data_IF_411133354093
#
_entry.id   IF_411133354093
#
_cell.length_a   1.000
_cell.length_b   1.000
_cell.length_c   1.000
_cell.angle_alpha   90.00
_cell.angle_beta   90.00
_cell.angle_gamma   90.00
#
_symmetry.space_group_name_H-M   'P 1'
#
loop_
_entity.id
_entity.type
_entity.pdbx_description
1 polymer ?
#
# COMPACT_ATOMS: atom_id res chain seq x y z
N UNK A 1 -28.50 14.75 -16.80
CA UNK A 1 -28.38 15.86 -16.09
C UNK A 1 -27.41 15.10 -14.58
N UNK A 2 -26.02 16.28 -14.67
CA UNK A 2 -25.45 15.81 -13.28
C UNK A 2 -24.28 17.18 -13.46
N UNK A 3 -23.24 16.41 -12.67
CA UNK A 3 -21.98 17.36 -11.92
C UNK A 3 -20.72 16.80 -12.05
N UNK A 4 -19.66 17.13 -12.64
CA UNK A 4 -18.15 16.84 -12.58
C UNK A 4 -17.46 17.98 -12.24
N UNK A 5 -16.76 16.80 -10.73
CA UNK A 5 -15.66 17.84 -10.07
C UNK A 5 -14.33 17.25 -10.24
N UNK A 6 -13.35 18.14 -10.63
CA UNK A 6 -12.20 17.67 -10.90
C UNK A 6 -11.28 17.71 -9.21
N UNK A 7 -10.70 16.82 -8.59
CA UNK A 7 -10.20 16.67 -7.33
C UNK A 7 -8.19 16.74 -7.79
N UNK A 8 -7.69 17.90 -7.90
CA UNK A 8 -6.08 17.91 -8.24
C UNK A 8 -5.69 18.22 -7.06
N UNK A 9 -4.90 17.15 -6.42
CA UNK A 9 -3.88 17.35 -5.06
C UNK A 9 -2.21 17.00 -5.80
N UNK A 10 -1.34 17.54 -4.78
CA UNK A 10 0.02 17.38 -4.80
C UNK A 10 0.42 16.53 -3.72
N UNK A 11 0.10 15.94 -2.72
CA UNK A 11 0.28 15.44 -1.58
C UNK A 11 0.75 13.48 -1.51
N UNK A 12 0.20 13.40 -2.67
CA UNK A 12 -0.03 11.74 -3.11
C UNK A 12 1.03 10.99 -2.82
N UNK A 13 2.35 11.23 -3.51
CA UNK A 13 4.21 10.77 -3.69
C UNK A 13 4.28 11.55 -2.47
N UNK A 14 3.84 12.12 -1.51
CA UNK A 14 4.51 12.53 -0.10
C UNK A 14 3.92 11.45 1.15
N UNK A 15 3.34 12.35 2.03
CA UNK A 15 2.96 11.85 3.40
C UNK A 15 1.85 11.16 3.41
N UNK A 16 0.98 12.21 2.57
CA UNK A 16 -0.90 12.03 2.01
C UNK A 16 -1.66 12.36 3.41
N UNK A 17 -0.89 13.53 3.59
CA UNK A 17 -1.59 13.90 5.19
C UNK A 17 -2.51 15.03 4.46
N UNK A 18 -1.77 16.09 3.29
CA UNK A 18 -2.19 17.47 3.36
C UNK A 18 -3.26 17.34 1.85
N UNK A 19 -3.16 16.13 1.25
CA UNK A 19 -4.10 16.52 -0.43
C UNK A 19 -4.98 15.67 0.47
N UNK A 20 -5.15 14.73 -1.04
CA UNK A 20 -7.32 14.34 -0.78
C UNK A 20 -7.66 13.86 0.40
N UNK A 21 -6.74 13.17 1.44
CA UNK A 21 -7.22 13.29 2.47
C UNK A 21 -7.92 14.02 3.33
N UNK A 22 -7.62 15.00 3.41
CA UNK A 22 -7.91 16.09 3.72
C UNK A 22 -9.56 16.93 3.15
N UNK A 23 -9.51 16.85 1.80
CA UNK A 23 -10.80 17.21 0.70
C UNK A 23 -11.73 15.85 1.07
N UNK A 24 -11.62 14.80 1.32
CA UNK A 24 -12.54 13.68 1.48
C UNK A 24 -12.93 14.17 3.01
N UNK A 25 -12.04 14.41 3.99
CA UNK A 25 -12.75 14.64 4.88
C UNK A 25 -13.81 16.09 5.22
N UNK A 26 -12.81 17.27 4.29
CA UNK A 26 -14.05 18.37 4.22
C UNK A 26 -15.21 17.75 3.42
N UNK A 27 -15.55 17.25 2.76
CA UNK A 27 -16.55 16.80 1.67
C UNK A 27 -17.43 15.49 2.57
N UNK A 28 -16.83 15.20 3.94
CA UNK A 28 -17.78 14.19 4.64
C UNK A 28 -18.47 15.43 5.23
N UNK A 29 -17.89 16.24 5.75
CA UNK A 29 -18.65 17.34 6.93
C UNK A 29 -19.48 18.52 6.31
N UNK A 30 -19.42 18.40 4.95
CA UNK A 30 -19.92 19.02 3.85
C UNK A 30 -21.56 18.03 3.46
N UNK A 31 -21.55 16.95 3.64
CA UNK A 31 -22.44 15.76 3.53
C UNK A 31 -22.36 15.49 1.64
N UNK A 32 -21.78 16.01 1.27
CA UNK A 32 -21.09 16.12 -0.28
C UNK A 32 -21.63 14.64 -1.19
N UNK A 33 -22.55 14.52 -1.71
CA UNK A 33 -23.19 13.09 -2.12
C UNK A 33 -22.28 13.10 -3.63
N UNK A 34 -21.28 12.01 -3.94
CA UNK A 34 -20.50 11.76 -4.59
C UNK A 34 -20.89 10.12 -5.00
N UNK A 35 -21.27 10.20 -6.66
CA UNK A 35 -21.77 8.78 -7.03
C UNK A 35 -21.05 7.78 -7.43
N UNK A 36 -19.79 8.66 -8.06
CA UNK A 36 -18.79 7.54 -8.18
C UNK A 36 -17.24 8.69 -8.56
N UNK A 37 -15.83 8.17 -8.13
CA UNK A 37 -14.58 8.75 -8.56
C UNK A 37 -14.21 7.51 -9.85
N UNK A 38 -13.26 8.75 -10.95
CA UNK A 38 -12.51 8.09 -11.65
C UNK A 38 -10.82 8.62 -11.19
N UNK A 39 -9.79 7.34 -10.89
CA UNK A 39 -8.56 8.16 -10.23
C UNK A 39 -7.51 8.14 -11.37
N UNK A 40 -6.72 8.74 -12.02
CA UNK A 40 -5.64 8.85 -13.01
C UNK A 40 -4.51 8.52 -13.09
N UNK A 41 -4.38 7.28 -12.11
CA UNK A 41 -3.28 6.79 -11.72
C UNK A 41 -2.66 6.00 -12.76
N UNK A 42 -0.97 5.64 -13.82
CA UNK A 42 -0.65 4.72 -14.28
C UNK A 42 -1.02 3.06 -14.00
N UNK A 43 -2.17 2.82 -14.46
CA UNK A 43 -2.61 1.53 -14.22
C UNK A 43 -2.51 0.20 -15.08
N UNK A 44 -1.92 1.05 -16.25
CA UNK A 44 -1.02 -0.21 -17.50
C UNK A 44 0.16 -0.60 -17.50
N UNK A 45 0.44 -1.41 -17.75
CA UNK A 45 2.22 -2.02 -17.29
C UNK A 45 2.44 -1.91 -18.77
N UNK A 46 2.42 -2.38 -19.72
CA UNK A 46 3.06 -2.31 -21.29
C UNK A 46 2.30 -1.40 -22.64
N UNK A 47 0.90 -1.47 -22.31
CA UNK A 47 0.18 -0.62 -23.57
C UNK A 47 -1.38 -0.23 -22.79
N UNK A 48 -1.17 1.37 -23.06
CA UNK A 48 -3.05 1.60 -22.75
C UNK A 48 -4.03 0.47 -22.93
N UNK A 49 -4.83 0.50 -21.96
CA UNK A 49 -5.92 -0.17 -22.23
C UNK A 49 -5.99 -1.42 -21.62
N UNK A 50 -4.70 -2.07 -20.74
CA UNK A 50 -4.58 -3.35 -20.48
C UNK A 50 -5.13 -4.23 -18.89
N UNK A 51 -4.89 -2.42 -18.37
CA UNK A 51 -5.76 -2.79 -16.59
C UNK A 51 -6.86 -1.77 -16.01
N UNK A 52 -7.52 -2.06 -15.33
CA UNK A 52 -8.29 -0.94 -14.32
C UNK A 52 -8.30 -1.71 -13.16
N UNK A 53 -7.54 -1.21 -12.36
CA UNK A 53 -7.68 -1.06 -10.81
C UNK A 53 -8.81 -1.14 -10.36
N UNK A 54 -9.53 -2.06 -9.38
CA UNK A 54 -11.02 -2.38 -8.74
C UNK A 54 -10.59 -2.49 -7.45
N UNK A 55 -9.28 -2.18 -7.23
CA UNK A 55 -9.02 -2.12 -5.47
C UNK A 55 -7.50 -2.42 -5.06
N UNK A 56 -6.80 -1.62 -4.04
CA UNK A 56 -6.02 -2.03 -3.45
C UNK A 56 -5.67 -2.82 -2.31
N UNK A 57 -4.47 -3.79 -2.35
CA UNK A 57 -3.90 -4.10 -1.13
C UNK A 57 -3.52 -3.19 0.35
N UNK A 58 -3.87 -3.30 1.53
CA UNK A 58 -3.54 -2.43 2.26
C UNK A 58 -2.34 -2.63 2.56
N UNK A 59 -1.16 -1.01 3.18
CA UNK A 59 0.30 -1.35 3.76
C UNK A 59 0.32 -0.94 4.84
N UNK A 60 1.15 -1.67 5.73
CA UNK A 60 1.76 -1.51 7.05
C UNK A 60 3.02 -1.50 7.26
N UNK A 61 3.71 -0.26 7.99
CA UNK A 61 4.88 -0.83 7.98
C UNK A 61 5.13 -0.61 9.79
N UNK A 62 6.64 -1.57 9.78
CA UNK A 62 6.56 -1.19 11.09
C UNK A 62 8.26 -1.48 11.56
N UNK A 63 8.82 -0.32 12.13
CA UNK A 63 9.51 0.38 12.86
C UNK A 63 10.25 -0.83 14.22
N UNK A 64 10.95 -1.52 14.57
CA UNK A 64 11.08 -2.46 15.34
C UNK A 64 12.46 -2.02 15.94
N UNK A 65 12.75 -1.98 17.38
CA UNK A 65 13.70 -1.67 18.35
C UNK A 65 13.74 -2.75 19.30
N UNK A 66 14.73 -3.62 19.20
CA UNK A 66 14.82 -3.89 20.28
C UNK A 66 15.99 -3.35 21.57
N UNK A 67 16.00 -3.11 22.31
CA UNK A 67 16.88 -2.73 23.86
C UNK A 67 17.59 -4.21 24.45
N UNK A 68 18.84 -3.82 24.02
CA UNK A 68 19.45 -5.14 24.91
C UNK A 68 20.52 -4.48 26.02
N UNK A 69 21.32 -4.99 26.69
CA UNK A 69 22.44 -4.39 27.47
C UNK A 69 23.95 -4.99 26.98
N UNK A 70 24.82 -3.82 26.74
CA UNK A 70 25.89 -3.48 25.98
C UNK A 70 26.86 -4.50 27.25
N UNK A 71 28.06 -5.04 26.41
CA UNK A 71 29.15 -5.50 27.49
C UNK A 71 30.00 -6.96 26.13
N UNK A 72 31.15 -7.08 26.88
CA UNK A 72 32.26 -7.59 26.08
C UNK A 72 31.90 -8.98 25.67
N UNK A 73 32.10 -9.43 24.40
CA UNK A 73 31.76 -10.10 23.88
C UNK A 73 31.92 -12.02 25.00
N UNK A 74 33.47 -11.59 25.39
CA UNK A 74 33.92 -12.76 26.31
C UNK A 74 33.03 -13.40 27.21
N UNK A 75 32.25 -12.00 27.82
CA UNK A 75 31.09 -11.93 29.03
C UNK A 75 30.12 -11.86 28.50
N UNK A 76 29.21 -12.97 28.00
CA UNK A 76 28.08 -12.67 27.23
C UNK A 76 26.92 -12.94 28.52
N UNK A 77 27.01 -13.51 29.26
CA UNK A 77 26.33 -13.89 30.90
C UNK A 77 26.09 -12.04 31.51
N UNK A 78 26.89 -11.16 31.36
CA UNK A 78 26.93 -10.07 32.02
C UNK A 78 25.90 -8.64 30.62
N UNK A 79 25.44 -9.80 29.88
CA UNK A 79 25.00 -8.55 28.94
C UNK A 79 23.48 -9.58 27.81
N UNK A 80 22.99 -8.27 27.04
CA UNK A 80 22.11 -8.58 26.88
C UNK A 80 21.86 -8.47 25.03
N UNK A 81 22.18 -9.69 24.28
CA UNK A 81 22.33 -9.56 22.93
C UNK A 81 21.09 -9.02 21.92
N UNK A 82 20.78 -7.82 21.64
CA UNK A 82 19.69 -7.36 21.07
C UNK A 82 19.89 -7.71 19.46
N UNK A 83 20.83 -8.20 19.05
CA UNK A 83 21.06 -8.87 17.64
C UNK A 83 20.69 -10.54 17.67
N UNK A 84 20.82 -11.05 18.69
CA UNK A 84 20.21 -12.53 18.77
C UNK A 84 19.01 -12.48 18.76
N UNK A 85 17.79 -11.35 19.47
CA UNK A 85 16.31 -11.45 19.89
C UNK A 85 16.06 -11.08 18.34
N UNK A 86 16.57 -9.89 17.79
CA UNK A 86 15.76 -9.42 16.56
C UNK A 86 15.96 -10.31 15.33
N UNK A 87 16.97 -10.83 15.42
CA UNK A 87 16.95 -11.93 14.27
C UNK A 87 15.97 -13.24 14.77
N UNK A 88 15.58 -13.71 15.67
CA UNK A 88 14.93 -15.07 16.40
C UNK A 88 13.39 -14.46 15.79
N UNK A 89 12.98 -12.92 15.91
CA UNK A 89 11.52 -12.14 15.80
C UNK A 89 12.09 -11.82 14.23
N UNK A 90 12.87 -11.81 13.92
CA UNK A 90 12.51 -11.67 12.15
C UNK A 90 12.20 -13.20 11.20
N UNK A 91 12.92 -13.80 11.90
CA UNK A 91 12.72 -15.23 11.19
C UNK A 91 11.45 -15.52 11.70
N UNK A 92 10.66 -15.73 13.23
CA UNK A 92 9.18 -15.73 13.63
C UNK A 92 8.30 -14.76 12.33
N UNK A 93 8.69 -14.14 12.26
CA UNK A 93 7.84 -13.07 10.92
C UNK A 93 8.13 -13.50 9.25
N UNK A 94 8.85 -13.63 8.97
CA UNK A 94 9.32 -14.53 8.14
C UNK A 94 8.24 -15.79 7.63
N UNK A 95 8.47 -17.00 8.72
CA UNK A 95 7.29 -17.93 8.53
C UNK A 95 6.32 -17.50 8.91
N UNK A 96 5.48 -16.91 9.14
CA UNK A 96 4.42 -15.96 9.54
C UNK A 96 3.54 -16.80 7.66
N UNK A 97 2.74 -17.78 7.68
CA UNK A 97 1.56 -17.83 6.86
C UNK A 97 0.42 -17.09 7.16
N UNK A 98 0.25 -15.81 6.19
CA UNK A 98 -0.95 -15.17 6.33
C UNK A 98 -1.90 -16.00 5.78
N UNK A 99 -2.03 -16.00 4.55
CA UNK A 99 -3.16 -16.15 3.44
C UNK A 99 -2.53 -17.17 2.38
N UNK A 100 -3.87 -17.49 1.61
CA UNK A 100 -3.19 -18.16 0.20
C UNK A 100 -4.23 -17.11 -0.84
N UNK A 101 -4.07 -16.10 -0.12
CA UNK A 101 -4.94 -14.59 -1.36
C UNK A 101 -6.35 -15.06 -1.25
N UNK A 102 -7.34 -13.99 -2.50
CA UNK A 102 -8.53 -14.61 -2.69
C UNK A 102 -8.56 -14.54 -4.40
N UNK A 103 -9.77 -14.59 -4.98
CA UNK A 103 -9.94 -14.36 -6.26
C UNK A 103 -9.14 -13.21 -7.04
N UNK A 104 -9.58 -11.92 -5.91
CA UNK A 104 -9.50 -10.94 -6.42
C UNK A 104 -8.01 -9.86 -6.12
N UNK A 105 -7.40 -10.67 -4.75
CA UNK A 105 -6.39 -10.21 -4.13
C UNK A 105 -4.85 -11.47 -4.34
N UNK A 106 -3.82 -11.12 -4.21
CA UNK A 106 -2.54 -12.32 -3.99
C UNK A 106 -2.48 -12.16 -2.44
N UNK A 107 -2.12 -13.20 -2.15
CA UNK A 107 -1.34 -13.61 -1.17
C UNK A 107 -1.41 -11.95 0.23
N UNK A 108 -1.37 -12.27 1.23
CA UNK A 108 -0.51 -11.38 2.25
C UNK A 108 1.18 -11.66 2.16
N UNK A 109 2.06 -11.06 2.73
CA UNK A 109 3.14 -10.86 2.47
C UNK A 109 4.01 -10.04 3.63
N UNK A 110 4.94 -10.45 4.17
CA UNK A 110 5.93 -9.34 4.87
C UNK A 110 6.92 -9.32 4.24
N UNK A 111 7.65 -8.51 3.97
CA UNK A 111 9.44 -8.13 3.50
C UNK A 111 10.00 -7.55 4.49
N UNK A 112 10.94 -7.67 4.88
CA UNK A 112 11.91 -6.81 5.61
C UNK A 112 12.46 -6.19 4.97
N UNK A 113 12.53 -4.87 5.42
CA UNK A 113 13.51 -4.34 4.51
C UNK A 113 14.51 -2.78 4.70
N UNK A 114 14.43 -3.33 6.47
CA UNK A 114 15.80 -2.97 6.80
C UNK A 114 15.97 -3.51 8.49
N UNK A 115 17.26 -3.49 8.16
CA UNK A 115 18.14 -4.42 9.66
C UNK A 115 19.18 -3.46 9.69
N UNK A 116 19.22 -3.05 10.97
CA UNK A 116 20.49 -1.49 11.44
C UNK A 116 20.94 -1.98 13.20
N UNK A 117 22.42 -2.04 13.26
CA UNK A 117 22.76 -2.67 14.40
C UNK A 117 24.21 -1.76 14.38
N UNK A 118 23.86 -0.70 15.00
CA UNK A 118 25.14 0.29 14.64
C UNK A 118 25.89 0.35 15.92
N UNK A 119 26.90 -0.58 15.66
CA UNK A 119 27.75 -1.47 16.54
C UNK A 119 29.52 -1.48 15.69
N UNK A 120 30.43 -0.54 16.17
CA UNK A 120 32.26 -0.17 15.62
C UNK A 120 32.72 -1.44 16.21
N UNK A 121 32.70 -2.02 16.93
CA UNK A 121 33.69 -2.76 17.91
C UNK A 121 33.43 -4.03 18.08
N UNK A 122 33.72 -5.00 16.97
CA UNK A 122 33.45 -6.60 16.94
C UNK A 122 33.98 -7.13 18.41
N UNK A 123 33.95 -6.47 19.74
CA UNK A 123 34.70 -7.48 20.38
C UNK A 123 32.74 -6.74 21.49
N UNK A 124 32.48 -5.81 21.17
CA UNK A 124 31.15 -5.31 21.78
C UNK A 124 30.15 -5.99 21.23
N UNK A 125 29.11 -6.44 22.59
CA UNK A 125 27.68 -6.37 22.01
C UNK A 125 26.77 -5.38 22.57
N UNK A 126 25.78 -5.01 21.36
CA UNK A 126 25.17 -3.70 21.25
C UNK A 126 24.81 -3.40 21.70
N UNK A 127 23.87 -2.10 22.12
CA UNK A 127 22.80 -1.95 23.34
C UNK A 127 21.53 -1.91 22.53
N UNK A 128 21.42 -1.54 21.40
CA UNK A 128 20.37 -1.99 20.21
C UNK A 128 20.40 -2.59 19.11
N UNK A 129 19.70 -2.94 18.75
CA UNK A 129 19.07 -3.71 16.90
C UNK A 129 17.48 -2.74 16.94
N UNK A 130 18.00 -2.51 15.30
CA UNK A 130 16.96 -2.11 14.75
C UNK A 130 16.38 -2.54 13.80
N UNK A 131 14.74 -2.55 12.89
CA UNK A 131 14.32 -3.35 11.70
C UNK A 131 13.23 -2.73 11.42
N UNK A 132 13.04 -2.70 9.75
CA UNK A 132 11.95 -2.03 9.11
C UNK A 132 11.38 -3.18 8.23
N UNK A 133 10.30 -3.33 8.24
CA UNK A 133 9.29 -4.39 7.96
C UNK A 133 8.29 -3.88 7.29
N UNK A 134 7.60 -4.12 6.04
CA UNK A 134 6.46 -3.76 5.53
C UNK A 134 5.54 -4.87 5.13
N UNK A 135 4.24 -4.61 5.35
CA UNK A 135 3.22 -6.00 5.08
C UNK A 135 2.37 -5.47 4.29
N UNK A 136 1.97 -6.03 2.98
CA UNK A 136 0.90 -5.71 2.06
C UNK A 136 0.25 -7.01 2.31
N UNK A 137 -1.11 -6.44 2.30
CA UNK A 137 -2.25 -7.30 3.12
C UNK A 137 -3.45 -6.92 2.02
N UNK A 138 -4.14 -8.24 1.82
CA UNK A 138 -5.97 -8.36 1.35
C UNK A 138 -6.98 -8.05 2.22
N UNK A 139 -7.84 -7.95 1.94
CA UNK A 139 -9.16 -8.23 2.45
C UNK A 139 -9.85 -9.13 3.25
N UNK A 140 -8.49 -10.32 3.61
CA UNK A 140 -8.73 -10.66 4.99
C UNK A 140 -8.43 -10.74 5.93
N UNK A 141 -7.45 -9.43 6.09
CA UNK A 141 -6.67 -8.89 7.17
C UNK A 141 -7.11 -7.58 7.55
N UNK A 142 -6.78 -7.05 8.38
CA UNK A 142 -7.19 -5.32 8.48
C UNK A 142 -5.81 -5.09 9.30
N UNK A 143 -5.35 -3.67 9.42
CA UNK A 143 -3.63 -3.41 10.17
C UNK A 143 -4.15 -3.82 11.81
N UNK A 144 -5.40 -3.62 12.39
CA UNK A 144 -5.20 -3.93 13.43
C UNK A 144 -5.05 -5.28 13.87
N UNK A 145 -5.76 -6.68 13.25
CA UNK A 145 -5.46 -8.10 13.17
C UNK A 145 -4.28 -8.19 12.97
N UNK A 146 -3.67 -7.50 12.29
CA UNK A 146 -1.88 -7.63 12.21
C UNK A 146 -1.14 -7.20 12.96
N UNK A 147 -1.31 -5.93 13.15
CA UNK A 147 -0.66 -5.36 14.61
C UNK A 147 -0.51 -6.43 16.04
N UNK A 148 -1.74 -6.74 15.88
CA UNK A 148 -2.46 -8.00 17.04
C UNK A 148 -1.36 -9.18 17.20
N UNK A 149 -1.34 -9.76 15.87
CA UNK A 149 -1.04 -11.12 15.62
C UNK A 149 0.93 -10.48 15.53
N UNK A 150 1.31 -9.32 15.15
CA UNK A 150 2.93 -9.21 15.22
C UNK A 150 3.02 -8.84 16.82
N UNK A 151 2.55 -8.35 17.44
CA UNK A 151 2.50 -7.85 19.22
C UNK A 151 2.48 -9.35 19.78
N UNK A 152 1.52 -10.11 19.56
CA UNK A 152 1.85 -11.36 19.99
C UNK A 152 2.95 -12.07 20.26
N UNK A 153 3.58 -12.08 18.99
CA UNK A 153 4.68 -13.11 18.71
C UNK A 153 6.22 -11.87 19.35
N UNK A 154 6.24 -10.79 19.41
CA UNK A 154 7.03 -9.92 20.07
C UNK A 154 6.83 -9.71 21.58
N UNK A 155 6.22 -9.93 22.50
CA UNK A 155 5.35 -10.32 23.23
C UNK A 155 6.01 -11.23 24.24
N UNK A 156 5.79 -12.12 23.47
CA UNK A 156 6.30 -13.79 23.73
C UNK A 156 7.91 -13.64 23.79
N UNK A 157 8.79 -13.23 22.92
CA UNK A 157 10.45 -13.80 22.74
C UNK A 157 10.67 -12.48 23.78
N UNK A 158 10.19 -11.66 23.40
CA UNK A 158 10.67 -10.26 24.51
C UNK A 158 10.42 -11.15 25.84
N UNK A 159 9.57 -11.44 26.46
CA UNK A 159 9.63 -12.62 27.69
C UNK A 159 10.86 -13.16 27.93
N UNK A 160 10.78 -14.40 26.47
CA UNK A 160 11.74 -15.28 26.80
C UNK A 160 13.19 -14.51 27.11
N UNK A 161 13.44 -13.64 26.61
CA UNK A 161 14.81 -12.86 26.30
C UNK A 161 14.66 -12.16 27.52
N UNK A 162 14.13 -11.63 28.35
CA UNK A 162 13.52 -10.58 29.36
C UNK A 162 14.24 -9.71 28.82
N UNK A 163 13.51 -8.94 27.78
CA UNK A 163 14.20 -8.01 26.91
C UNK A 163 13.10 -7.03 26.79
N UNK A 164 13.41 -5.34 26.51
CA UNK A 164 12.12 -4.78 26.21
C UNK A 164 12.40 -4.39 24.55
N UNK A 165 11.11 -4.09 23.70
CA UNK A 165 10.90 -3.77 22.16
C UNK A 165 10.05 -2.46 22.18
N UNK A 166 10.15 -2.00 21.23
CA UNK A 166 9.24 -1.05 20.94
C UNK A 166 8.96 -0.89 19.32
N UNK A 167 7.90 -0.80 19.26
CA UNK A 167 7.04 -1.29 17.60
C UNK A 167 6.24 0.09 17.40
N UNK A 168 6.91 0.84 16.54
CA UNK A 168 6.12 1.92 15.40
C UNK A 168 5.48 1.28 14.21
N UNK A 169 3.81 1.78 14.28
CA UNK A 169 3.39 1.24 13.25
C UNK A 169 3.12 2.28 12.36
N UNK A 170 2.66 2.34 11.07
CA UNK A 170 2.43 2.96 9.77
C UNK A 170 1.59 2.57 9.26
N UNK A 171 0.37 2.43 9.37
CA UNK A 171 -0.91 2.38 8.29
C UNK A 171 -0.84 3.15 6.82
N UNK A 172 -0.38 2.82 5.70
CA UNK A 172 -0.76 3.79 4.61
C UNK A 172 -1.99 3.95 4.54
N UNK A 173 -2.47 2.52 4.26
CA UNK A 173 -4.09 2.32 4.03
C UNK A 173 -4.40 0.79 4.23
N UNK A 174 -5.91 0.46 4.14
CA UNK A 174 -6.24 -0.54 4.52
C UNK A 174 -6.95 -1.24 3.17
N UNK A 175 -6.84 -2.05 3.07
CA UNK A 175 -7.09 -3.00 1.93
C UNK A 175 -8.77 -2.85 1.45
N UNK A 176 -9.12 -2.49 -0.09
CA UNK A 176 -10.33 -2.22 -0.51
C UNK A 176 -10.56 -3.26 -1.91
N UNK A 177 -11.91 -3.27 -2.09
CA UNK A 177 -12.09 -3.69 -3.43
C UNK A 177 -13.32 -2.65 -3.57
N UNK A 178 -13.51 -2.25 -4.91
CA UNK A 178 -14.95 -2.12 -5.55
C UNK A 178 -15.38 -2.90 -6.63
N UNK A 179 -16.53 -3.67 -5.99
CA UNK A 179 -17.22 -4.74 -7.14
C UNK A 179 -17.63 -4.26 -7.89
N UNK A 180 -17.03 -4.84 -9.13
CA UNK A 180 -17.55 -4.54 -10.73
C UNK A 180 -19.29 -4.41 -10.46
N UNK A 181 -19.39 -3.81 -11.47
CA UNK A 181 -21.12 -3.67 -11.81
C UNK A 181 -21.08 -2.87 -12.69
N UNK A 182 -22.71 -2.32 -13.04
CA UNK A 182 -22.46 -1.48 -14.85
C UNK A 182 -21.62 -0.39 -15.14
N UNK A 183 -21.59 0.26 -14.23
CA UNK A 183 -20.40 1.78 -14.54
C UNK A 183 -18.71 1.15 -14.55
N UNK A 184 -18.46 -0.11 -14.04
CA UNK A 184 -17.12 -0.76 -14.19
C UNK A 184 -17.06 -1.23 -15.69
N UNK A 185 -18.08 -2.08 -16.06
CA UNK A 185 -18.20 -2.60 -17.53
C UNK A 185 -18.75 -1.46 -18.48
N UNK A 186 -18.97 -0.61 -18.22
CA UNK A 186 -19.31 0.37 -19.43
C UNK A 186 -17.60 1.04 -19.72
N UNK A 187 -17.08 1.20 -18.37
CA UNK A 187 -16.03 1.71 -18.46
C UNK A 187 -14.51 0.73 -19.70
N UNK A 188 -14.98 -0.16 -19.09
CA UNK A 188 -14.41 -1.23 -20.07
C UNK A 188 -14.44 -1.45 -21.44
N UNK A 189 -15.76 -1.49 -21.77
CA UNK A 189 -16.50 -1.03 -23.02
C UNK A 189 -16.01 0.29 -23.85
N UNK A 190 -16.02 1.12 -23.55
CA UNK A 190 -15.52 2.35 -23.72
C UNK A 190 -13.72 2.51 -23.98
N UNK A 191 -13.08 1.72 -22.60
CA UNK A 191 -11.40 1.39 -23.04
C UNK A 191 -11.39 0.08 -24.48
N UNK A 192 -12.19 -0.57 -24.60
CA UNK A 192 -11.54 -1.27 -25.49
C UNK A 192 -12.59 -0.90 -26.76
N UNK A 193 -13.13 -0.31 -26.86
CA UNK A 193 -13.72 0.68 -28.43
C UNK A 193 -12.55 1.40 -28.77
N UNK A 194 -11.67 2.23 -27.80
CA UNK A 194 -10.70 2.99 -28.36
C UNK A 194 -9.09 2.62 -28.26
N UNK A 195 -8.73 1.52 -27.28
CA UNK A 195 -7.68 0.67 -27.69
C UNK A 195 -7.23 -0.59 -28.42
N UNK A 196 -8.96 -0.69 -28.84
CA UNK A 196 -9.09 -2.81 -29.13
C UNK A 196 -8.68 -3.65 -28.20
N UNK A 197 -8.54 -3.38 -26.99
CA UNK A 197 -7.94 -3.88 -25.80
C UNK A 197 -8.86 -3.99 -24.96
N UNK A 198 -9.39 -5.25 -24.41
CA UNK A 198 -10.47 -5.04 -23.07
C UNK A 198 -9.82 -5.20 -21.50
N UNK A 199 -9.46 -4.67 -21.39
CA UNK A 199 -8.82 -4.53 -19.85
C UNK A 199 -8.93 -5.38 -18.77
N UNK A 200 -8.46 -5.84 -18.32
CA UNK A 200 -8.46 -6.58 -17.03
C UNK A 200 -8.62 -5.96 -15.92
N UNK A 201 -9.65 -6.25 -14.77
CA UNK A 201 -9.66 -5.77 -13.48
C UNK A 201 -8.45 -6.65 -12.55
N UNK A 202 -8.38 -5.61 -11.66
CA UNK A 202 -6.68 -6.23 -11.12
C UNK A 202 -7.04 -4.95 -9.72
N UNK A 203 -6.47 -5.97 -8.46
CA UNK A 203 -5.89 -5.08 -7.61
C UNK A 203 -4.59 -5.22 -6.99
N UNK A 204 -3.47 -5.36 -8.22
CA UNK A 204 -2.09 -5.36 -7.90
C UNK A 204 -1.40 -4.33 -8.06
N UNK A 205 -0.25 -4.07 -7.73
CA UNK A 205 0.31 -2.28 -7.55
C UNK A 205 0.74 -1.98 -5.93
N UNK A 206 0.59 -0.50 -6.03
CA UNK A 206 1.03 0.49 -4.73
C UNK A 206 -0.25 0.58 -4.04
N UNK A 207 -0.52 1.79 -3.67
CA UNK A 207 -1.36 1.97 -2.90
C UNK A 207 -2.07 3.58 -3.94
N UNK A 208 -3.10 4.24 -3.92
CA UNK A 208 -3.34 5.58 -4.51
C UNK A 208 -4.16 6.24 -3.61
N UNK A 209 -4.28 7.25 -3.87
CA UNK A 209 -5.38 8.32 -3.15
C UNK A 209 -6.90 8.03 -3.50
N UNK A 210 -7.32 6.53 -4.32
CA UNK A 210 -8.79 5.77 -4.34
C UNK A 210 -9.11 5.47 -2.63
N UNK A 211 -7.87 4.48 -1.96
CA UNK A 211 -8.00 4.50 -0.71
C UNK A 211 -8.80 5.55 0.72
N UNK A 212 -8.06 6.93 0.26
CA UNK A 212 -9.49 7.69 0.85
C UNK A 212 -10.86 7.85 0.27
N UNK A 213 -10.97 8.20 -0.89
CA UNK A 213 -11.93 8.08 -1.56
C UNK A 213 -13.42 7.26 -1.40
N UNK A 214 -12.89 5.75 -1.22
CA UNK A 214 -13.53 5.10 -1.00
C UNK A 214 -14.20 5.09 0.04
N UNK A 215 -13.82 6.46 1.06
CA UNK A 215 -14.96 6.39 2.24
C UNK A 215 -16.17 7.18 2.19
N UNK A 216 -16.23 7.78 0.60
CA UNK A 216 -17.36 8.71 0.50
C UNK A 216 -18.09 7.81 -0.66
N UNK A 217 -17.48 7.31 -1.91
CA UNK A 217 -17.98 6.80 -2.99
C UNK A 217 -17.55 5.64 -3.80
N UNK A 218 -17.97 4.85 -4.36
CA UNK A 218 -17.40 3.45 -5.43
C UNK A 218 -16.00 4.47 -6.56
N UNK A 219 -15.24 3.94 -6.54
CA UNK A 219 -14.28 4.56 -7.42
C UNK A 219 -12.91 3.43 -8.29
N UNK A 220 -12.82 3.43 -9.31
CA UNK A 220 -11.53 2.85 -9.59
C UNK A 220 -10.57 3.68 -10.39
N UNK A 221 -9.36 3.22 -10.94
CA UNK A 221 -8.41 3.61 -11.33
C UNK A 221 -8.32 3.31 -12.37
N UNK A 222 -7.55 4.33 -13.62
CA UNK A 222 -7.83 3.85 -14.97
C UNK A 222 -6.71 5.18 -14.94
N UNK A 223 -5.41 4.68 -15.63
CA UNK A 223 -4.56 5.87 -16.29
C UNK A 223 -3.63 5.49 -17.54
N UNK A 224 -2.46 6.00 -17.55
CA UNK A 224 -1.39 6.10 -18.60
C UNK A 224 -0.20 4.66 -18.61
N UNK A 225 0.80 4.44 -19.04
CA UNK A 225 1.11 3.17 -18.96
C UNK A 225 2.57 3.69 -17.97
N UNK A 226 2.70 2.91 -17.20
CA UNK A 226 3.36 3.21 -15.99
C UNK A 226 4.69 2.30 -16.09
N UNK A 227 4.99 2.35 -17.02
CA UNK A 227 6.53 1.45 -17.39
C UNK A 227 7.95 2.29 -16.90
N UNK A 228 7.64 3.22 -17.21
CA UNK A 228 9.08 4.41 -16.28
C UNK A 228 8.46 5.28 -14.91
N UNK A 229 7.46 4.90 -14.34
CA UNK A 229 7.12 5.50 -13.37
C UNK A 229 8.28 5.18 -12.31
N UNK A 230 8.90 6.36 -11.43
CA UNK A 230 9.86 6.74 -10.83
C UNK A 230 11.31 6.00 -11.16
N UNK A 231 11.12 6.27 -12.39
CA UNK A 231 12.96 6.44 -13.14
C UNK A 231 12.90 7.11 -13.35
N UNK A 232 14.64 7.27 -13.54
CA UNK A 232 15.07 8.79 -14.16
C UNK A 232 14.72 9.24 -15.86
N UNK A 233 14.33 9.86 -16.22
CA UNK A 233 13.90 10.13 -17.63
C UNK A 233 12.11 9.91 -17.67
N UNK A 234 11.50 9.51 -16.30
CA UNK A 234 9.95 8.98 -16.81
C UNK A 234 9.26 9.65 -17.80
N UNK A 235 8.53 9.19 -18.32
CA UNK A 235 8.14 9.74 -19.68
C UNK A 235 6.92 8.71 -19.93
N UNK A 236 5.37 9.79 -21.24
CA UNK A 236 4.45 8.89 -21.29
C UNK A 236 4.57 8.97 -23.15
N UNK A 237 4.13 8.18 -23.73
CA UNK A 237 3.68 8.29 -25.19
C UNK A 237 2.36 9.57 -25.51
N UNK A 238 3.03 10.54 -26.10
CA UNK A 238 1.65 11.25 -26.48
C UNK A 238 0.39 11.24 -27.27
N UNK A 239 0.21 10.00 -27.48
CA UNK A 239 -0.51 9.17 -28.55
C UNK A 239 -1.19 8.51 -27.20
N UNK A 240 -0.82 7.98 -26.41
CA UNK A 240 -1.76 7.16 -25.20
C UNK A 240 -1.77 8.58 -24.37
N UNK A 241 -1.49 9.71 -24.62
CA UNK A 241 -2.08 10.89 -23.81
C UNK A 241 -3.10 11.26 -24.14
N UNK A 242 -3.02 11.22 -26.14
CA UNK A 242 -4.28 11.91 -26.89
C UNK A 242 -5.36 10.44 -26.74
N UNK A 243 -5.28 9.30 -26.84
CA UNK A 243 -6.15 8.26 -26.22
C UNK A 243 -6.41 8.54 -25.11
N UNK A 244 -5.87 8.59 -23.74
CA UNK A 244 -6.75 8.74 -22.66
C UNK A 244 -7.72 9.96 -22.58
N UNK A 245 -7.23 11.04 -23.01
CA UNK A 245 -8.27 12.24 -23.68
C UNK A 245 -9.77 11.56 -23.77
N UNK A 246 -9.38 10.97 -25.14
CA UNK A 246 -10.54 10.24 -25.62
C UNK A 246 -11.86 9.58 -25.03
N UNK A 247 -10.83 8.53 -24.37
CA UNK A 247 -10.95 7.49 -23.40
C UNK A 247 -12.27 8.02 -22.15
N UNK A 248 -11.59 9.33 -21.51
CA UNK A 248 -12.01 9.81 -20.53
C UNK A 248 -13.75 10.78 -21.02
N UNK A 249 -13.00 11.66 -22.22
CA UNK A 249 -14.53 11.90 -22.77
C UNK A 249 -15.49 11.57 -23.02
N UNK A 250 -15.28 10.13 -23.52
CA UNK A 250 -16.25 8.81 -23.96
C UNK A 250 -16.70 8.51 -22.57
N UNK A 251 -16.08 8.12 -21.50
CA UNK A 251 -17.05 7.93 -19.92
C UNK A 251 -17.34 8.53 -19.82
N UNK A 252 -17.49 10.03 -19.50
CA UNK A 252 -18.09 11.30 -19.21
C UNK A 252 -19.44 11.13 -20.04
N UNK A 253 -19.35 11.08 -21.56
CA UNK A 253 -20.38 11.44 -21.87
C UNK A 253 -21.44 9.84 -22.03
N UNK A 254 -20.77 8.27 -21.49
CA UNK A 254 -22.22 7.64 -21.54
C UNK A 254 -22.28 7.32 -19.95
N UNK A 255 -21.52 8.27 -19.14
CA UNK A 255 -22.14 7.80 -17.39
C UNK A 255 -23.59 8.58 -17.21
N UNK A 256 -23.59 9.70 -18.12
CA UNK A 256 -24.54 10.84 -18.09
C UNK A 256 -25.59 10.29 -18.93
N UNK A 257 -25.72 9.60 -19.69
CA UNK A 257 -26.75 8.82 -20.54
C UNK A 257 -28.05 8.29 -19.73
#
# INVERSE_FOLDING_TARGET
NGSISLLITGDEEGDAVNGTKKVVDYLKKKRENINFCLVGEPTNPNRLGEMIKIGRRGSLTGKLTIHGLQGHVAYPHRAKNPSTIIVEILKKFKDIKFDKGTKDFQPTNLEITKINIDNTADNVIPAIAQATFNIRFNNKHSSTSLKKRLNKILKRISKKHKSKFKVEYRVSGEAFLTKPDKTTFMIQSVIKKITKIRPKLSTTGGTSDLRFIKAICPGLEFGLVGKTMHKVDEAVSLKDLKNLTKIYLNIIQNYFK
#
